data_IF_697772035165
#
_entry.id   IF_697772035165
#
_cell.length_a   1.000
_cell.length_b   1.000
_cell.length_c   1.000
_cell.angle_alpha   90.00
_cell.angle_beta   90.00
_cell.angle_gamma   90.00
#
_symmetry.space_group_name_H-M   'P 1'
#
loop_
_entity.id
_entity.type
_entity.pdbx_description
1 polymer ?
#
# COMPACT_ATOMS: atom_id res chain seq x y z
N UNK A 1 41.60 -14.42 87.07
CA UNK A 1 40.74 -15.02 86.14
C UNK A 1 39.58 -14.29 85.18
N UNK A 2 39.19 -13.55 84.11
CA UNK A 2 38.07 -13.56 83.96
C UNK A 2 38.08 -14.01 82.42
N UNK A 3 37.14 -15.52 82.17
CA UNK A 3 36.85 -16.26 81.31
C UNK A 3 35.66 -15.58 80.43
N UNK A 4 35.30 -14.17 81.13
CA UNK A 4 34.14 -13.55 79.78
C UNK A 4 34.73 -12.93 78.73
N UNK A 5 36.23 -12.30 78.59
CA UNK A 5 36.42 -11.86 77.54
C UNK A 5 36.45 -12.83 75.95
N UNK A 6 37.05 -14.01 76.61
CA UNK A 6 36.98 -15.16 75.03
C UNK A 6 35.84 -15.84 74.45
N UNK A 7 34.84 -15.50 75.40
CA UNK A 7 33.58 -16.05 74.82
C UNK A 7 32.90 -15.29 74.08
N UNK A 8 33.13 -13.65 74.29
CA UNK A 8 32.87 -12.61 73.03
C UNK A 8 33.91 -12.55 71.44
N UNK A 9 34.81 -13.45 71.97
CA UNK A 9 35.89 -13.24 70.47
C UNK A 9 35.41 -14.58 69.87
N UNK A 10 35.68 -15.67 71.00
CA UNK A 10 35.12 -16.66 70.02
C UNK A 10 33.41 -16.65 69.13
N UNK A 11 32.52 -16.15 69.53
CA UNK A 11 31.13 -15.78 69.28
C UNK A 11 31.78 -14.82 67.94
N UNK A 12 32.60 -14.19 68.01
CA UNK A 12 32.77 -13.00 66.66
C UNK A 12 33.26 -13.53 65.81
N UNK A 13 34.30 -14.90 65.82
CA UNK A 13 35.27 -15.16 64.45
C UNK A 13 34.62 -15.65 64.02
N UNK A 14 33.82 -16.76 64.15
CA UNK A 14 32.80 -17.72 63.34
C UNK A 14 32.38 -17.00 62.14
N UNK A 15 31.42 -15.81 62.89
CA UNK A 15 30.69 -14.88 62.13
C UNK A 15 31.68 -13.60 60.81
N UNK A 16 32.14 -13.66 61.54
CA UNK A 16 33.55 -12.94 60.87
C UNK A 16 34.13 -14.00 59.50
N UNK A 17 34.50 -15.11 59.99
CA UNK A 17 35.06 -16.16 58.70
C UNK A 17 34.09 -16.56 57.81
N UNK A 18 32.70 -16.51 58.37
CA UNK A 18 31.38 -17.48 57.50
C UNK A 18 30.90 -16.03 56.61
N UNK A 19 31.04 -14.69 56.87
CA UNK A 19 30.66 -13.51 56.67
C UNK A 19 32.23 -12.99 55.61
N UNK A 20 33.29 -13.58 55.73
CA UNK A 20 34.25 -13.55 54.81
C UNK A 20 34.55 -14.36 53.63
N UNK A 21 34.13 -15.60 53.63
CA UNK A 21 33.77 -16.77 52.65
C UNK A 21 32.48 -16.23 51.56
N UNK A 22 31.39 -15.73 52.50
CA UNK A 22 29.88 -14.85 51.91
C UNK A 22 30.79 -13.99 50.77
N UNK A 23 31.40 -13.23 51.15
CA UNK A 23 31.99 -11.98 50.57
C UNK A 23 32.66 -12.21 49.35
N UNK A 24 33.82 -13.28 49.63
CA UNK A 24 34.41 -13.85 48.47
C UNK A 24 33.39 -14.80 47.71
N UNK A 25 32.16 -14.88 47.89
CA UNK A 25 31.59 -15.74 46.63
C UNK A 25 30.84 -14.66 46.05
N UNK A 26 30.37 -13.25 46.88
CA UNK A 26 29.24 -12.67 46.10
C UNK A 26 30.45 -11.38 45.47
N UNK A 27 31.67 -11.04 45.36
CA UNK A 27 32.37 -10.18 44.92
C UNK A 27 33.15 -10.69 43.80
N UNK A 28 33.12 -12.17 43.42
CA UNK A 28 33.24 -12.85 42.28
C UNK A 28 31.50 -12.80 41.13
N UNK A 29 30.90 -12.44 41.49
CA UNK A 29 29.62 -12.47 40.53
C UNK A 29 29.48 -10.81 39.94
N UNK A 30 28.92 -11.06 39.26
CA UNK A 30 28.40 -9.74 37.73
C UNK A 30 27.33 -8.62 38.65
N UNK A 31 27.52 -7.53 38.22
CA UNK A 31 27.07 -6.61 38.86
C UNK A 31 25.72 -6.76 39.16
N UNK A 32 25.12 -7.42 37.65
CA UNK A 32 24.02 -7.49 37.28
C UNK A 32 22.90 -8.37 38.22
N UNK A 33 23.74 -9.79 38.69
CA UNK A 33 23.55 -10.85 39.54
C UNK A 33 23.36 -10.45 41.23
N UNK A 34 24.41 -9.33 41.89
CA UNK A 34 24.18 -8.87 42.97
C UNK A 34 22.99 -7.68 42.68
N UNK A 35 22.39 -7.32 41.74
CA UNK A 35 21.59 -6.33 41.95
C UNK A 35 19.82 -7.04 42.15
N UNK A 36 19.89 -8.61 42.12
CA UNK A 36 18.90 -9.54 42.69
C UNK A 36 18.52 -8.92 44.40
N UNK A 37 17.13 -8.95 45.08
CA UNK A 37 17.15 -8.65 46.53
C UNK A 37 17.94 -9.29 47.53
N UNK A 38 17.91 -10.52 47.17
CA UNK A 38 18.80 -11.52 48.28
C UNK A 38 20.32 -11.36 47.84
N UNK A 39 20.82 -11.29 46.76
CA UNK A 39 22.18 -11.11 46.85
C UNK A 39 22.65 -9.66 47.16
N UNK A 40 21.66 -8.54 46.79
CA UNK A 40 22.04 -6.87 47.25
C UNK A 40 22.28 -7.14 48.89
N UNK A 41 21.15 -7.96 49.68
CA UNK A 41 20.85 -7.82 50.90
C UNK A 41 22.35 -8.68 51.45
N UNK A 42 22.29 -9.44 50.96
CA UNK A 42 23.54 -10.59 51.59
C UNK A 42 24.76 -9.64 51.24
N UNK A 43 25.07 -9.12 49.88
CA UNK A 43 26.28 -8.21 50.01
C UNK A 43 26.70 -6.72 50.87
N UNK A 44 25.38 -6.38 51.49
CA UNK A 44 25.67 -5.01 52.28
C UNK A 44 25.47 -5.38 53.65
N UNK A 45 25.20 -6.49 53.90
CA UNK A 45 25.20 -7.44 55.16
C UNK A 45 26.29 -7.76 55.38
N UNK A 46 26.88 -8.01 54.18
CA UNK A 46 28.93 -8.88 54.46
C UNK A 46 29.59 -7.59 54.70
N UNK A 47 29.18 -6.57 53.59
CA UNK A 47 30.01 -5.43 53.89
C UNK A 47 30.14 -4.57 54.90
N UNK A 48 28.97 -4.72 55.49
CA UNK A 48 28.55 -4.41 57.40
C UNK A 48 29.48 -5.18 58.11
N UNK A 49 29.67 -6.44 57.91
CA UNK A 49 30.44 -6.88 59.05
C UNK A 49 31.64 -6.86 58.86
N UNK A 50 32.17 -7.18 57.54
CA UNK A 50 33.54 -7.04 56.81
C UNK A 50 34.31 -5.54 57.52
N UNK A 51 33.35 -4.41 57.29
CA UNK A 51 33.67 -3.09 57.94
C UNK A 51 34.32 -3.05 59.55
N UNK A 52 33.80 -4.22 60.31
CA UNK A 52 33.74 -4.04 61.78
C UNK A 52 34.79 -4.55 61.84
N UNK A 53 35.59 -5.71 61.27
CA UNK A 53 36.39 -6.55 61.42
C UNK A 53 37.34 -6.19 60.24
N UNK A 54 37.61 -4.80 59.84
CA UNK A 54 38.99 -4.84 59.40
C UNK A 54 40.60 -4.92 59.51
N UNK A 55 39.95 -5.29 60.77
CA UNK A 55 41.87 -6.08 61.39
C UNK A 55 42.30 -7.21 61.00
N UNK A 56 41.61 -7.60 60.33
CA UNK A 56 41.61 -9.64 59.68
C UNK A 56 42.54 -9.33 58.44
N UNK A 57 42.55 -7.36 57.26
CA UNK A 57 42.86 -7.60 56.41
C UNK A 57 43.57 -7.02 56.35
N UNK A 58 44.25 -7.03 55.37
CA UNK A 58 45.51 -6.23 54.92
C UNK A 58 44.68 -4.40 54.65
N UNK A 59 45.98 -3.53 54.85
CA UNK A 59 45.68 -2.44 55.09
C UNK A 59 45.00 -1.71 53.44
N UNK A 60 45.22 -2.22 52.36
CA UNK A 60 44.56 -2.44 50.73
C UNK A 60 43.47 -2.55 51.29
N UNK A 61 43.62 -4.09 51.25
CA UNK A 61 42.08 -4.44 51.36
C UNK A 61 41.01 -4.13 52.15
N UNK A 62 41.19 -3.61 53.50
CA UNK A 62 40.18 -3.03 54.28
C UNK A 62 39.70 -1.61 53.77
N UNK A 63 40.66 -0.78 52.76
CA UNK A 63 40.27 0.28 52.12
C UNK A 63 39.61 -0.14 50.94
N UNK A 64 39.73 -1.00 50.32
CA UNK A 64 38.73 -1.46 49.65
C UNK A 64 37.49 -1.61 49.99
N UNK A 65 37.18 -2.77 51.03
CA UNK A 65 36.03 -3.06 51.67
C UNK A 65 35.63 -1.52 52.40
N UNK A 66 35.84 -0.55 52.32
CA UNK A 66 34.87 0.61 52.68
C UNK A 66 34.74 1.01 51.96
N UNK A 67 35.63 1.70 50.79
CA UNK A 67 35.01 2.27 49.36
C UNK A 67 34.24 1.35 48.94
N UNK A 68 34.07 -0.12 48.83
CA UNK A 68 33.13 -0.71 48.50
C UNK A 68 31.58 -0.50 49.11
N UNK A 69 31.58 -0.56 50.34
CA UNK A 69 30.43 -0.67 51.35
C UNK A 69 30.09 0.74 51.08
N UNK A 70 30.74 2.24 50.29
CA UNK A 70 30.10 2.73 50.10
C UNK A 70 29.47 3.49 48.71
N UNK A 71 30.47 2.57 47.67
CA UNK A 71 29.79 2.71 46.49
C UNK A 71 28.74 2.11 45.98
N UNK A 72 28.52 0.73 46.65
CA UNK A 72 27.93 -0.14 46.21
C UNK A 72 26.63 -0.17 46.05
N UNK A 73 25.58 0.49 46.65
CA UNK A 73 24.78 1.29 46.74
C UNK A 73 24.37 1.73 45.32
N UNK A 74 25.10 3.00 45.06
CA UNK A 74 25.26 3.68 44.00
C UNK A 74 25.54 3.22 42.43
N UNK A 75 26.32 2.06 42.70
CA UNK A 75 26.34 1.01 41.36
C UNK A 75 25.41 -0.09 41.16
N UNK A 76 24.44 -0.47 42.23
CA UNK A 76 23.17 -1.15 41.70
C UNK A 76 22.34 -0.49 41.52
N UNK A 77 21.61 0.86 42.05
CA UNK A 77 20.96 1.84 41.39
C UNK A 77 21.54 2.16 39.91
N UNK A 78 22.50 3.02 39.85
CA UNK A 78 22.91 2.96 38.50
C UNK A 78 23.01 1.81 37.18
N UNK A 79 23.01 0.53 37.81
CA UNK A 79 22.59 -0.79 37.06
C UNK A 79 21.47 -0.74 36.10
N UNK A 80 20.16 -0.89 37.68
CA UNK A 80 19.25 -0.80 37.75
C UNK A 80 18.55 0.68 36.18
N UNK A 81 19.08 1.45 36.78
CA UNK A 81 18.29 2.57 35.96
C UNK A 81 18.79 2.39 34.25
N UNK A 82 20.26 2.17 34.19
CA UNK A 82 20.66 1.71 33.14
C UNK A 82 20.16 0.63 32.41
N UNK A 83 19.92 -0.28 32.71
CA UNK A 83 19.05 -1.67 32.50
C UNK A 83 17.57 -1.04 31.57
N UNK A 84 17.08 -0.76 32.65
CA UNK A 84 15.95 0.33 32.08
C UNK A 84 15.93 0.95 31.29
N UNK A 85 16.33 1.85 31.45
CA UNK A 85 17.03 3.08 29.98
C UNK A 85 16.86 2.24 29.23
N UNK A 86 18.20 0.97 28.80
CA UNK A 86 18.52 -0.07 27.87
C UNK A 86 17.37 -0.63 27.41
N UNK A 87 16.26 -1.40 28.35
CA UNK A 87 15.24 -2.17 27.34
C UNK A 87 14.34 -1.08 26.65
N UNK A 88 14.24 0.07 27.09
CA UNK A 88 13.03 1.32 26.55
C UNK A 88 13.79 1.54 25.62
N UNK A 89 14.69 1.95 25.16
CA UNK A 89 15.40 2.48 24.22
C UNK A 89 15.62 1.40 22.98
N UNK A 90 15.81 0.56 23.16
CA UNK A 90 15.79 -0.83 22.58
C UNK A 90 14.21 -1.10 22.04
N UNK A 91 13.21 -0.90 22.37
CA UNK A 91 11.56 -1.15 22.05
C UNK A 91 11.18 -0.14 21.17
N UNK A 92 12.00 1.21 21.88
CA UNK A 92 11.43 2.59 20.84
C UNK A 92 12.47 2.78 19.80
N UNK A 93 13.42 2.07 19.73
CA UNK A 93 14.24 1.97 17.91
C UNK A 93 13.51 0.72 17.09
N UNK A 94 13.07 -0.22 17.75
CA UNK A 94 12.24 -1.41 16.85
C UNK A 94 11.29 -0.68 16.49
N UNK A 95 10.41 0.51 17.45
CA UNK A 95 9.03 0.48 17.06
C UNK A 95 9.71 1.87 15.72
N UNK A 96 10.55 2.75 16.22
CA UNK A 96 11.20 3.51 14.72
C UNK A 96 11.24 2.91 13.60
N UNK A 97 12.04 2.12 13.68
CA UNK A 97 12.05 0.91 12.09
C UNK A 97 11.26 0.44 11.67
N UNK A 98 10.01 -0.24 12.51
CA UNK A 98 8.63 -0.13 12.09
C UNK A 98 7.72 0.64 11.20
N UNK A 99 8.02 1.45 12.46
CA UNK A 99 6.72 3.01 11.57
C UNK A 99 7.91 3.62 10.56
N UNK A 100 9.01 3.62 10.24
CA UNK A 100 9.85 4.00 8.90
C UNK A 100 9.86 3.36 7.98
N UNK A 101 9.30 2.13 8.48
CA UNK A 101 9.22 0.66 7.22
C UNK A 101 7.99 1.10 6.59
N UNK A 102 7.28 1.42 7.65
CA UNK A 102 5.88 1.46 7.61
C UNK A 102 5.57 2.76 5.93
N UNK A 103 6.09 3.88 6.66
CA UNK A 103 6.19 5.30 5.97
C UNK A 103 6.81 4.67 4.59
N UNK A 104 8.17 4.23 4.49
CA UNK A 104 8.39 3.91 3.14
C UNK A 104 7.59 3.12 2.34
N UNK A 105 6.83 1.89 2.37
CA UNK A 105 5.96 1.28 1.88
C UNK A 105 4.52 1.73 1.10
N UNK A 106 4.15 2.86 2.27
CA UNK A 106 3.10 4.18 2.23
C UNK A 106 3.54 4.87 1.34
N UNK A 107 4.70 5.50 0.94
CA UNK A 107 5.13 6.50 -0.26
C UNK A 107 5.14 6.05 -1.47
N UNK A 108 6.06 4.32 -1.18
CA UNK A 108 5.92 3.95 -2.39
C UNK A 108 4.32 3.57 -3.26
N UNK A 109 3.43 3.05 -2.90
CA UNK A 109 2.23 2.91 -2.87
C UNK A 109 1.39 4.27 -3.21
N UNK A 110 1.84 5.23 -2.41
CA UNK A 110 1.19 6.76 -3.42
C UNK A 110 1.87 6.74 -4.55
N UNK A 111 2.88 6.85 -4.64
CA UNK A 111 3.56 7.63 -5.82
C UNK A 111 2.69 6.04 -6.63
N UNK A 112 2.66 5.07 -6.54
CA UNK A 112 2.20 3.90 -7.95
C UNK A 112 0.67 4.67 -7.71
N UNK A 113 -0.28 4.66 -7.24
CA UNK A 113 -1.44 5.46 -7.26
C UNK A 113 -1.92 6.46 -8.53
N UNK A 114 -0.46 7.34 -7.75
CA UNK A 114 -0.51 8.89 -8.57
C UNK A 114 0.04 8.44 -10.02
N UNK A 115 0.69 7.65 -10.35
CA UNK A 115 0.82 7.18 -11.57
C UNK A 115 -0.03 6.68 -12.55
N UNK A 116 -0.98 5.73 -11.42
CA UNK A 116 -1.59 4.96 -12.40
C UNK A 116 -3.38 5.56 -12.59
N UNK A 117 -3.30 7.40 -11.62
CA UNK A 117 -4.33 7.96 -11.77
C UNK A 117 -3.86 9.00 -13.17
N UNK A 118 -2.62 9.33 -13.25
CA UNK A 118 -2.31 9.80 -14.22
C UNK A 118 -2.97 9.43 -15.82
N UNK A 119 -1.83 7.95 -15.63
CA UNK A 119 -2.83 7.23 -17.35
C UNK A 119 -4.09 6.97 -16.81
N UNK A 120 -5.01 6.87 -16.07
CA UNK A 120 -6.57 6.45 -16.50
C UNK A 120 -7.08 8.04 -16.67
N UNK A 121 -6.35 9.04 -16.31
CA UNK A 121 -6.76 10.41 -16.70
C UNK A 121 -6.77 11.00 -18.39
N UNK A 122 -5.27 9.82 -18.58
CA UNK A 122 -5.06 10.65 -20.13
C UNK A 122 -5.77 9.75 -21.04
N UNK A 123 -6.39 8.45 -20.42
CA UNK A 123 -6.99 7.24 -21.16
C UNK A 123 -8.29 7.67 -21.24
N UNK A 124 -8.78 8.26 -20.54
CA UNK A 124 -10.26 9.23 -20.25
C UNK A 124 -10.35 10.20 -21.44
N UNK A 125 -9.14 10.96 -21.50
CA UNK A 125 -9.09 11.91 -22.36
C UNK A 125 -9.22 11.72 -23.79
N UNK A 126 -8.63 10.30 -24.12
CA UNK A 126 -8.44 9.64 -25.32
C UNK A 126 -10.01 8.92 -25.82
N UNK A 127 -10.51 8.73 -25.19
CA UNK A 127 -11.92 7.99 -25.10
C UNK A 127 -13.15 9.11 -25.39
N UNK A 128 -12.57 9.93 -24.54
CA UNK A 128 -13.66 10.85 -25.12
C UNK A 128 -13.55 11.71 -26.51
N UNK A 129 -12.31 11.83 -26.69
CA UNK A 129 -12.38 12.24 -28.17
C UNK A 129 -12.35 11.15 -29.12
N UNK A 130 -12.56 9.89 -29.00
CA UNK A 130 -13.04 9.10 -29.99
C UNK A 130 -14.99 9.22 -29.97
N UNK A 131 -15.15 9.23 -28.74
CA UNK A 131 -16.38 9.23 -28.99
C UNK A 131 -17.28 11.03 -29.60
N UNK A 132 -16.51 11.60 -29.35
CA UNK A 132 -16.75 12.70 -30.14
C UNK A 132 -16.56 12.47 -31.93
N UNK A 133 -15.58 11.76 -31.71
CA UNK A 133 -15.54 11.73 -33.37
C UNK A 133 -16.62 10.37 -33.91
N UNK A 134 -16.62 9.81 -33.38
CA UNK A 134 -18.41 8.73 -33.61
C UNK A 134 -19.50 9.56 -33.76
N UNK A 135 -19.48 10.50 -32.55
CA UNK A 135 -21.02 11.03 -32.68
C UNK A 135 -20.50 12.39 -33.97
N UNK A 136 -19.70 12.47 -34.46
CA UNK A 136 -19.68 13.66 -35.42
C UNK A 136 -20.18 12.47 -36.60
N UNK A 137 -19.34 11.83 -37.06
CA UNK A 137 -19.66 10.55 -38.08
C UNK A 137 -20.76 10.13 -38.33
N UNK A 138 -21.50 9.82 -37.30
CA UNK A 138 -23.39 9.64 -36.58
C UNK A 138 -24.11 10.82 -37.40
N UNK A 139 -23.72 11.80 -36.93
CA UNK A 139 -24.21 12.81 -37.44
C UNK A 139 -24.26 12.71 -39.29
N UNK A 140 -23.09 13.13 -39.58
CA UNK A 140 -22.31 12.87 -41.32
C UNK A 140 -23.51 12.30 -41.91
N UNK A 141 -23.47 10.89 -41.16
CA UNK A 141 -24.28 9.60 -41.74
C UNK A 141 -25.73 9.86 -41.87
N UNK A 142 -26.43 10.47 -41.17
CA UNK A 142 -27.91 11.14 -40.78
C UNK A 142 -28.22 11.84 -41.75
N UNK A 143 -27.25 12.78 -42.45
CA UNK A 143 -27.56 13.77 -43.15
C UNK A 143 -27.82 13.29 -44.31
N UNK A 144 -26.54 12.46 -44.65
CA UNK A 144 -26.17 11.81 -45.83
C UNK A 144 -27.70 10.94 -45.99
N UNK A 145 -28.32 10.23 -45.21
CA UNK A 145 -28.93 9.17 -45.30
C UNK A 145 -30.57 10.18 -45.54
N UNK A 146 -30.25 11.10 -45.11
CA UNK A 146 -32.24 12.09 -45.34
C UNK A 146 -31.73 13.05 -46.71
N UNK A 147 -30.58 12.85 -46.98
CA UNK A 147 -30.26 13.49 -49.12
C UNK A 147 -30.46 12.59 -49.56
N UNK A 148 -30.18 11.00 -49.58
CA UNK A 148 -30.07 9.98 -50.19
C UNK A 148 -32.05 10.16 -50.18
N UNK A 149 -32.77 10.02 -49.05
CA UNK A 149 -33.84 9.73 -48.81
C UNK A 149 -34.90 10.84 -49.68
N UNK A 150 -34.88 11.92 -49.65
CA UNK A 150 -34.96 12.90 -50.67
C UNK A 150 -34.52 12.88 -52.21
N UNK A 151 -33.62 12.06 -52.74
CA UNK A 151 -33.44 12.12 -53.72
C UNK A 151 -34.12 10.70 -54.72
N UNK A 152 -34.51 10.11 -53.56
CA UNK A 152 -34.93 8.46 -53.95
C UNK A 152 -36.38 8.54 -53.81
N UNK A 153 -36.71 10.17 -53.19
CA UNK A 153 -38.34 9.77 -53.37
C UNK A 153 -38.55 10.51 -54.89
N UNK A 154 -37.84 11.39 -55.36
CA UNK A 154 -37.71 12.32 -56.59
C UNK A 154 -38.00 11.51 -57.97
N UNK A 155 -36.54 10.06 -57.76
CA UNK A 155 -36.52 9.46 -58.37
C UNK A 155 -37.73 8.14 -58.95
N UNK A 156 -38.34 7.68 -57.77
CA UNK A 156 -39.87 7.30 -57.57
C UNK A 156 -40.24 7.92 -58.49
N UNK A 157 -41.15 9.11 -58.06
CA UNK A 157 -41.81 10.10 -58.56
C UNK A 157 -41.81 10.30 -59.95
N UNK A 158 -40.47 10.36 -60.10
CA UNK A 158 -40.56 10.55 -61.69
C UNK A 158 -40.36 9.56 -62.76
N UNK A 159 -40.03 8.37 -61.97
CA UNK A 159 -40.20 6.65 -62.62
C UNK A 159 -41.75 6.66 -62.94
N UNK A 160 -43.24 6.87 -61.50
CA UNK A 160 -44.19 6.69 -61.59
C UNK A 160 -44.85 7.70 -63.09
N UNK A 161 -44.09 8.81 -63.32
CA UNK A 161 -44.82 9.77 -64.27
C UNK A 161 -44.32 9.15 -65.56
N UNK A 162 -43.25 8.97 -65.99
CA UNK A 162 -42.89 8.04 -67.21
C UNK A 162 -43.90 6.62 -67.23
N UNK A 163 -43.56 5.89 -66.66
CA UNK A 163 -44.95 4.85 -66.50
C UNK A 163 -45.83 5.28 -67.07
N UNK A 164 -46.97 6.27 -66.44
CA UNK A 164 -47.69 6.81 -66.96
C UNK A 164 -48.19 6.99 -68.02
N UNK A 165 -46.57 7.80 -68.80
CA UNK A 165 -46.75 8.92 -70.52
C UNK A 165 -46.79 7.38 -71.04
N UNK A 166 -45.71 6.15 -70.69
CA UNK A 166 -45.54 5.04 -71.84
C UNK A 166 -46.69 4.37 -71.87
N UNK A 167 -47.31 4.27 -70.83
CA UNK A 167 -48.99 3.46 -70.95
C UNK A 167 -50.04 4.13 -71.59
N UNK A 168 -50.02 5.79 -71.43
CA UNK A 168 -50.83 6.41 -72.52
C UNK A 168 -50.36 6.11 -73.55
N UNK A 169 -49.06 6.72 -74.36
CA UNK A 169 -48.44 6.56 -75.66
C UNK A 169 -48.69 5.24 -75.95
N UNK A 170 -48.57 3.91 -75.21
CA UNK A 170 -48.85 2.51 -75.68
C UNK A 170 -50.45 2.35 -76.17
N UNK A 171 -51.30 2.84 -75.54
CA UNK A 171 -52.36 2.94 -76.10
C UNK A 171 -53.02 3.69 -76.73
N UNK A 172 -52.12 4.98 -77.43
CA UNK A 172 -52.72 5.73 -78.20
C UNK A 172 -52.31 5.09 -79.34
N UNK A 173 -51.35 4.31 -79.34
CA UNK A 173 -50.20 3.42 -80.85
C UNK A 173 -51.04 2.41 -80.94
N UNK A 174 -51.90 1.56 -79.69
CA UNK A 174 -52.40 0.51 -79.83
C UNK A 174 -54.29 0.59 -80.95
N UNK A 175 -54.79 2.21 -80.42
CA UNK A 175 -55.96 2.46 -80.82
C UNK A 175 -55.24 2.73 -82.96
N UNK A 176 -54.25 3.72 -82.78
CA UNK A 176 -53.87 4.31 -83.79
C UNK A 176 -53.50 2.78 -85.36
N UNK A 177 -52.71 2.15 -84.86
CA UNK A 177 -52.09 1.25 -85.56
C UNK A 177 -53.44 0.61 -86.51
N UNK A 178 -54.37 -0.17 -85.92
CA UNK A 178 -55.82 -0.55 -86.99
C UNK A 178 -56.23 0.08 -87.64
N UNK A 179 -56.27 1.41 -87.18
CA UNK A 179 -56.59 2.86 -88.17
C UNK A 179 -55.67 2.81 -89.23
N UNK A 180 -54.39 2.70 -88.98
CA UNK A 180 -53.55 2.47 -90.16
C UNK A 180 -53.44 2.09 -91.07
N UNK A 181 -53.73 0.38 -90.59
CA UNK A 181 -53.51 -0.93 -91.33
C UNK A 181 -54.98 -0.62 -92.11
N UNK A 182 -55.97 -0.32 -91.83
CA UNK A 182 -57.65 -0.32 -92.76
C UNK A 182 -56.83 0.89 -93.34
N UNK A 183 -55.97 2.11 -93.55
CA UNK A 183 -55.89 2.82 -94.65
C UNK A 183 -54.86 2.21 -95.52
N UNK A 184 -53.98 1.96 -95.51
CA UNK A 184 -53.46 0.95 -96.15
C UNK A 184 -53.98 0.02 -97.01
N UNK A 185 -54.60 -0.50 -96.24
CA UNK A 185 -55.50 -1.75 -96.90
C UNK A 185 -56.22 -1.06 -98.23
N UNK A 186 -57.45 -0.12 -97.65
CA UNK A 186 -57.84 1.11 -98.70
C UNK A 186 -57.51 1.42 -99.89
N UNK A 187 -56.26 1.90 -99.28
CA UNK A 187 -55.13 2.28 -100.35
C UNK A 187 -54.64 1.19 -101.60
N UNK A 188 -55.04 0.01 -101.31
CA UNK A 188 -54.09 -0.84 -101.66
C UNK A 188 -55.36 -1.35 -102.55
N UNK A 189 -56.26 -1.44 -102.13
CA UNK A 189 -57.95 -1.69 -103.03
C UNK A 189 -57.85 -0.98 -104.12
N UNK A 190 -57.58 0.77 -103.78
CA UNK A 190 -57.73 1.65 -104.41
C UNK A 190 -56.88 1.15 -105.53
N UNK A 191 -55.14 1.30 -106.11
CA UNK A 191 -54.58 0.99 -106.26
C UNK A 191 -55.10 -0.52 -107.40
N UNK A 192 -55.22 -1.44 -106.80
CA UNK A 192 -55.97 -2.53 -107.60
C UNK A 192 -57.00 -2.19 -108.68
N UNK A 193 -57.86 -0.86 -108.40
CA UNK A 193 -58.92 -0.69 -109.53
C UNK A 193 -58.08 0.16 -110.91
N UNK A 194 -56.12 0.40 -111.06
CA UNK A 194 -55.71 0.76 -111.99
C UNK A 194 -54.70 0.33 -112.50
N UNK A 195 -54.24 -1.29 -112.34
CA UNK A 195 -53.89 -2.53 -112.65
C UNK A 195 -54.63 -3.43 -113.15
#
# INVERSE_FOLDING_TARGET
>A
MSTYLLSSLFCNENTAQSAKLLFNNLIVLPLKDLTGPENETSMKETLSIQADILFLFSEEQAKRILELKLEFPTLVHGWREYSRSQMHSQKFFADLEKTSNMVATSAKDEECLKIRYEELQSKKKELLAQLEAVQKEMAGIAEQRHEKFKQTKQLVSLSEKNAGRTKEKQLVMSIASPKLNNLVDQWAAIQSLFM
#
